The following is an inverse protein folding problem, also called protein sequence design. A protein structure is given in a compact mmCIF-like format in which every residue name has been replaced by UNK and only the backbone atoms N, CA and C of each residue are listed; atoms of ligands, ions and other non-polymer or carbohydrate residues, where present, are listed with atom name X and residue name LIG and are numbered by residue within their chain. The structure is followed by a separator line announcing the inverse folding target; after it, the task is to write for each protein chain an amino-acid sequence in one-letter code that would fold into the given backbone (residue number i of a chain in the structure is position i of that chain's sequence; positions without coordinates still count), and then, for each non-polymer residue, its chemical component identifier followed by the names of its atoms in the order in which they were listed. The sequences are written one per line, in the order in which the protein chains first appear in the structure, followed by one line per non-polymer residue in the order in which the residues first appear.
data_IF_543430127669
#
_entry.id   IF_543430127669
#
_cell.length_a   1.000
_cell.length_b   1.000
_cell.length_c   1.000
_cell.angle_alpha   90.00
_cell.angle_beta   90.00
_cell.angle_gamma   90.00
#
_symmetry.space_group_name_H-M   'P 1'
#
loop_
_entity.id
_entity.type
_entity.pdbx_description
1 polymer ?
#
# COMPACT_ATOMS: atom_id res chain seq x y z
N UNK A 1 -16.39 -5.90 -16.43
CA UNK A 1 -16.16 -5.05 -17.73
C UNK A 1 -14.52 -5.10 -17.76
N UNK A 2 -13.75 -4.70 -18.95
CA UNK A 2 -12.41 -4.51 -18.69
C UNK A 2 -12.12 -3.03 -17.83
N UNK A 3 -11.93 -2.83 -17.45
CA UNK A 3 -10.93 -1.37 -16.24
C UNK A 3 -10.08 -0.49 -17.65
N UNK A 4 -10.55 0.41 -18.25
CA UNK A 4 -10.07 1.22 -19.28
C UNK A 4 -9.54 2.55 -18.26
N UNK A 5 -10.05 3.35 -17.28
CA UNK A 5 -10.48 4.10 -16.59
C UNK A 5 -10.10 3.91 -14.78
N UNK A 6 -9.12 4.47 -14.55
CA UNK A 6 -8.57 4.96 -13.39
C UNK A 6 -8.43 5.81 -12.61
N UNK A 7 -9.31 6.03 -11.69
CA UNK A 7 -9.02 7.34 -10.44
C UNK A 7 -8.34 6.66 -9.19
N UNK A 8 -7.50 8.10 -8.85
CA UNK A 8 -6.50 7.95 -7.62
C UNK A 8 -6.75 8.67 -7.31
N UNK A 9 -7.18 8.41 -5.38
CA UNK A 9 -7.61 9.46 -4.20
C UNK A 9 -6.18 9.36 -3.63
N UNK A 10 -5.74 10.63 -3.38
CA UNK A 10 -4.34 10.92 -2.94
C UNK A 10 -2.76 10.71 -3.91
N UNK A 11 -2.48 12.27 -3.81
CA UNK A 11 -1.28 12.16 -5.00
C UNK A 11 0.44 12.09 -4.10
N UNK A 12 -0.06 11.00 -2.92
CA UNK A 12 1.25 10.85 -2.10
C UNK A 12 2.15 9.77 -2.51
N UNK A 13 3.19 9.34 -2.02
CA UNK A 13 4.08 7.97 -2.03
C UNK A 13 3.55 7.10 -2.77
N UNK A 14 2.22 6.66 -2.68
CA UNK A 14 1.69 5.10 -2.79
C UNK A 14 0.83 5.87 -4.44
N UNK A 15 0.06 7.06 -3.82
CA UNK A 15 -0.95 7.39 -4.74
C UNK A 15 -0.19 7.50 -6.38
N UNK A 16 0.87 8.34 -6.15
CA UNK A 16 1.27 8.85 -7.55
C UNK A 16 2.22 7.45 -8.41
N UNK A 17 2.61 6.17 -7.26
CA UNK A 17 2.88 5.15 -7.99
C UNK A 17 2.02 4.29 -8.77
N UNK A 18 1.05 4.09 -8.00
CA UNK A 18 -0.60 3.64 -8.83
C UNK A 18 -0.74 4.42 -9.73
N UNK A 19 -1.08 5.59 -10.38
CA UNK A 19 -1.36 6.18 -10.97
C UNK A 19 -0.40 5.97 -11.95
N UNK A 20 1.06 6.27 -11.65
CA UNK A 20 2.08 6.07 -12.62
C UNK A 20 1.93 4.12 -13.09
N UNK A 21 1.70 3.28 -12.72
CA UNK A 21 1.74 1.55 -13.17
C UNK A 21 0.10 1.74 -13.99
N UNK A 22 -0.73 2.18 -13.91
CA UNK A 22 -1.86 2.51 -14.48
C UNK A 22 -1.31 2.90 -15.44
N UNK A 23 -1.13 3.98 -16.06
CA UNK A 23 -0.81 4.84 -16.87
C UNK A 23 0.12 4.37 -17.68
N UNK A 24 0.64 3.40 -17.45
CA UNK A 24 2.35 2.22 -18.06
C UNK A 24 1.43 1.79 -18.71
N UNK A 25 0.28 0.85 -18.10
CA UNK A 25 -0.10 0.00 -18.91
C UNK A 25 -1.25 0.67 -20.26
N UNK A 26 -1.16 1.54 -20.11
CA UNK A 26 -2.08 2.26 -21.25
C UNK A 26 -3.73 2.82 -20.94
N UNK A 27 -3.76 2.86 -19.97
CA UNK A 27 -5.43 3.59 -19.02
C UNK A 27 -5.08 4.67 -18.64
N UNK A 28 -5.87 5.32 -18.70
CA UNK A 28 -6.99 6.63 -18.38
C UNK A 28 -6.65 6.82 -17.25
N UNK A 29 -6.02 8.03 -16.83
CA UNK A 29 -5.99 7.96 -14.99
C UNK A 29 -6.37 9.61 -14.63
N UNK A 30 -7.12 9.82 -13.70
CA UNK A 30 -7.36 10.73 -13.59
C UNK A 30 -7.27 10.73 -11.41
N UNK A 31 -5.79 11.47 -10.80
CA UNK A 31 -4.85 12.01 -10.12
C UNK A 31 -5.96 12.97 -9.19
N UNK A 32 -6.38 12.89 -8.06
CA UNK A 32 -7.44 13.30 -7.45
C UNK A 32 -6.58 13.98 -5.79
N UNK A 33 -6.39 15.14 -5.34
CA UNK A 33 -5.56 15.70 -4.05
C UNK A 33 -6.31 16.79 -3.67
N UNK A 34 -6.22 17.02 -2.29
CA UNK A 34 -6.85 18.60 -1.69
C UNK A 34 -6.34 19.50 -1.97
N UNK A 35 -5.30 19.47 -2.71
CA UNK A 35 -4.60 21.24 -3.37
C UNK A 35 -3.61 20.62 -4.53
N UNK A 36 -3.18 21.84 -5.37
CA UNK A 36 -2.83 21.74 -6.23
C UNK A 36 -1.30 21.26 -6.05
N UNK A 37 -0.83 22.01 -5.35
CA UNK A 37 0.97 21.84 -4.67
C UNK A 37 0.99 20.22 -4.85
N UNK A 38 0.09 19.47 -4.08
CA UNK A 38 0.24 18.08 -4.13
C UNK A 38 0.20 17.37 -5.35
N UNK A 39 -1.14 17.28 -6.04
CA UNK A 39 -1.05 17.26 -7.24
C UNK A 39 0.54 17.43 -8.25
N UNK A 40 0.88 18.47 -8.91
CA UNK A 40 1.93 18.77 -9.15
C UNK A 40 3.54 18.10 -8.82
N UNK A 41 3.53 18.27 -7.31
CA UNK A 41 4.58 16.63 -6.63
C UNK A 41 4.57 15.66 -7.06
N UNK A 42 2.71 15.19 -7.48
CA UNK A 42 2.96 14.03 -7.34
C UNK A 42 3.36 13.38 -8.70
N UNK A 43 2.89 14.30 -10.15
CA UNK A 43 3.16 14.21 -11.35
C UNK A 43 4.40 14.98 -11.71
N UNK A 44 5.21 15.51 -11.13
CA UNK A 44 6.63 15.71 -11.16
C UNK A 44 7.49 14.53 -10.57
N UNK A 45 7.16 13.56 -9.55
CA UNK A 45 7.50 12.56 -8.86
C UNK A 45 7.18 11.77 -10.03
N UNK A 46 6.47 11.12 -10.91
CA UNK A 46 6.11 10.34 -11.69
C UNK A 46 7.10 10.91 -13.14
N UNK A 47 7.28 12.01 -13.18
CA UNK A 47 8.22 12.33 -14.65
C UNK A 47 9.15 11.52 -14.57
N UNK A 48 10.19 11.90 -12.85
CA UNK A 48 11.31 11.40 -12.54
C UNK A 48 11.15 10.36 -12.66
N UNK A 49 10.64 9.62 -12.09
CA UNK A 49 10.40 7.77 -12.08
C UNK A 49 10.47 7.42 -13.39
N UNK A 50 9.41 7.89 -14.25
CA UNK A 50 9.64 7.76 -15.85
C UNK A 50 10.75 7.74 -16.48
N UNK A 51 11.58 9.02 -16.39
CA UNK A 51 12.60 9.47 -17.12
C UNK A 51 13.89 8.51 -16.29
N UNK A 52 13.51 8.14 -14.97
CA UNK A 52 14.47 7.01 -14.50
C UNK A 52 14.97 5.51 -15.41
N UNK A 53 13.58 5.30 -15.12
CA UNK A 53 13.16 4.45 -16.19
C UNK A 53 13.71 3.68 -17.77
N UNK A 54 13.39 5.08 -18.70
CA UNK A 54 13.91 5.61 -19.82
C UNK A 54 15.33 5.43 -19.47
N UNK A 55 15.68 6.14 -18.90
CA UNK A 55 17.59 6.20 -18.83
C UNK A 55 18.15 4.73 -18.47
N UNK A 56 17.44 3.72 -17.87
CA UNK A 56 18.00 2.18 -17.62
C UNK A 56 17.59 1.35 -18.57
N UNK A 57 16.81 2.12 -19.92
CA UNK A 57 16.37 1.18 -20.91
C UNK A 57 15.37 0.42 -20.82
N UNK A 58 14.69 0.08 -19.04
CA UNK A 58 13.42 -0.27 -19.05
C UNK A 58 11.83 -0.45 -19.78
N UNK A 59 11.91 1.31 -20.29
CA UNK A 59 10.99 2.08 -21.21
C UNK A 59 11.67 2.89 -21.98
N UNK A 60 10.77 2.66 -23.46
CA UNK A 60 11.29 4.06 -24.31
C UNK A 60 10.57 5.69 -23.99
N UNK A 61 11.31 6.39 -24.19
CA UNK A 61 11.05 7.57 -24.26
C UNK A 61 9.94 8.11 -24.56
N UNK A 62 9.54 7.43 -25.62
CA UNK A 62 7.80 7.59 -26.23
C UNK A 62 7.16 6.81 -25.32
N UNK A 63 7.18 5.53 -24.87
CA UNK A 63 6.24 5.29 -24.16
C UNK A 63 6.18 6.22 -22.16
N UNK A 64 7.68 6.46 -22.19
CA UNK A 64 7.35 7.57 -20.76
C UNK A 64 6.37 8.70 -21.71
N UNK A 65 6.23 9.42 -22.27
CA UNK A 65 5.96 10.65 -22.62
C UNK A 65 4.44 9.92 -22.95
N UNK A 66 4.14 8.86 -23.50
CA UNK A 66 2.40 8.62 -23.90
C UNK A 66 1.95 8.16 -22.24
N UNK A 67 3.06 7.25 -21.46
CA UNK A 67 2.56 7.13 -19.67
C UNK A 67 2.10 8.78 -19.24
N UNK A 68 2.49 8.96 -19.74
CA UNK A 68 2.59 10.83 -18.69
C UNK A 68 1.45 11.62 -19.35
N UNK A 69 0.96 11.80 -20.59
CA UNK A 69 0.11 12.12 -21.27
C UNK A 69 -1.06 11.76 -20.71
N UNK A 70 -1.85 10.48 -20.40
CA UNK A 70 -2.68 9.21 -19.81
C UNK A 70 -3.01 9.76 -18.37
N UNK A 71 -2.45 10.82 -18.05
CA UNK A 71 -2.47 11.40 -16.49
C UNK A 71 -3.21 12.82 -16.54
N UNK A 72 -4.41 13.06 -15.73
CA UNK A 72 -4.95 14.25 -15.18
C UNK A 72 -5.01 14.34 -14.40
N UNK A 73 -5.16 15.61 -13.63
CA UNK A 73 -5.07 15.93 -12.48
C UNK A 73 -6.60 16.80 -11.84
N UNK A 74 -6.73 16.59 -10.75
CA UNK A 74 -8.22 17.46 -10.05
C UNK A 74 -8.09 17.82 -8.74
N UNK A 75 -8.45 19.01 -8.49
CA UNK A 75 -8.88 19.16 -6.62
C UNK A 75 -10.29 18.96 -6.22
N UNK A 76 -11.11 18.51 -7.63
CA UNK A 76 -12.71 18.00 -7.31
C UNK A 76 -12.32 16.54 -7.39
N UNK A 77 -12.98 15.69 -6.31
CA UNK A 77 -13.61 14.29 -6.35
C UNK A 77 -14.67 13.87 -8.01
N UNK A 78 -15.58 15.27 -8.18
CA UNK A 78 -16.46 14.90 -9.12
C UNK A 78 -15.46 14.52 -10.35
N UNK A 79 -14.29 14.76 -10.90
CA UNK A 79 -14.10 14.62 -11.26
C UNK A 79 -13.32 12.93 -11.70
N UNK A 80 -13.92 12.30 -10.51
CA UNK A 80 -14.17 10.48 -10.86
C UNK A 80 -15.32 9.83 -11.39
N UNK A 81 -16.11 10.69 -11.73
CA UNK A 81 -17.51 10.15 -12.09
C UNK A 81 -17.95 9.07 -13.06
N UNK A 82 -16.39 8.89 -13.28
CA UNK A 82 -16.60 8.10 -14.92
C UNK A 82 -15.59 6.96 -15.15
N UNK A 83 -14.92 6.75 -14.08
CA UNK A 83 -13.86 5.95 -13.72
C UNK A 83 -14.50 4.73 -13.47
N UNK A 84 -14.03 3.70 -14.12
CA UNK A 84 -14.00 2.12 -13.97
C UNK A 84 -13.84 1.89 -12.47
N UNK A 85 -12.56 1.70 -12.55
CA UNK A 85 -11.89 1.52 -10.81
C UNK A 85 -11.10 2.95 -10.15
N UNK A 86 -11.84 3.31 -9.12
CA UNK A 86 -10.83 4.36 -8.12
C UNK A 86 -10.07 3.69 -6.62
N UNK A 87 -8.78 3.97 -7.10
CA UNK A 87 -8.20 3.47 -6.07
C UNK A 87 -7.92 4.46 -4.73
N UNK A 88 -8.19 4.62 -3.92
CA UNK A 88 -7.15 5.69 -2.75
C UNK A 88 -6.60 4.93 -2.07
N UNK A 89 -5.79 6.14 -1.66
CA UNK A 89 -4.30 5.94 -1.30
C UNK A 89 -3.63 7.52 -0.94
N UNK A 90 -5.19 7.20 0.08
CA UNK A 90 -5.05 8.71 1.33
C UNK A 90 -4.41 8.33 2.61
N UNK A 91 -3.89 9.49 3.68
CA UNK A 91 -3.37 8.85 4.81
C UNK A 91 -4.35 7.52 5.77
N UNK A 92 -3.48 6.60 6.57
CA UNK A 92 -4.30 5.51 7.03
C UNK A 92 -5.01 6.02 8.28
N UNK A 93 -6.24 6.76 8.56
CA UNK A 93 -7.02 7.24 9.36
C UNK A 93 -8.56 6.65 9.33
N UNK A 94 -9.24 5.78 9.59
CA UNK A 94 -10.60 5.44 9.47
C UNK A 94 -11.55 6.30 8.97
N UNK A 95 -11.63 7.23 9.60
CA UNK A 95 -12.85 7.48 9.77
C UNK A 95 -12.38 8.92 8.00
N UNK A 96 -11.51 9.12 8.02
CA UNK A 96 -11.14 9.95 6.90
C UNK A 96 -11.11 9.24 5.54
N UNK A 97 -11.19 7.64 5.53
CA UNK A 97 -11.21 6.91 4.72
C UNK A 97 -12.19 6.47 4.34
N UNK A 98 -13.67 6.42 5.38
CA UNK A 98 -14.74 6.32 5.47
C UNK A 98 -15.65 7.10 4.84
N UNK A 99 -15.28 8.28 4.86
CA UNK A 99 -16.07 9.72 4.57
C UNK A 99 -15.78 9.70 2.79
N UNK A 100 -14.16 9.02 2.29
CA UNK A 100 -14.07 9.33 1.59
C UNK A 100 -15.17 8.35 0.81
N UNK A 101 -15.34 7.17 0.75
CA UNK A 101 -15.63 5.81 0.39
C UNK A 101 -17.45 5.75 0.58
N UNK A 102 -17.61 6.93 0.87
CA UNK A 102 -18.83 7.46 1.55
C UNK A 102 -19.35 8.70 0.48
N UNK A 103 -18.23 9.71 -0.01
CA UNK A 103 -18.32 10.45 -1.03
C UNK A 103 -18.06 9.98 -2.60
N UNK A 104 -17.19 8.86 -2.61
CA UNK A 104 -17.13 8.08 -3.80
C UNK A 104 -18.51 7.28 -3.86
N UNK A 105 -18.75 6.69 -3.29
CA UNK A 105 -20.34 6.06 -3.42
C UNK A 105 -21.39 6.72 -3.88
N UNK A 106 -21.49 8.29 -3.89
CA UNK A 106 -22.51 9.19 -3.56
C UNK A 106 -21.64 10.01 -5.65
N UNK A 107 -20.57 9.77 -5.96
CA UNK A 107 -20.12 10.43 -6.98
C UNK A 107 -19.71 9.49 -8.49
N UNK A 108 -19.63 8.16 -7.92
CA UNK A 108 -18.70 7.22 -8.79
C UNK A 108 -19.98 6.67 -10.03
N UNK A 109 -19.97 6.55 -11.22
CA UNK A 109 -21.00 5.90 -11.58
C UNK A 109 -21.36 3.99 -10.81
N UNK A 110 -22.52 3.83 -11.08
CA UNK A 110 -22.88 2.60 -9.97
C UNK A 110 -22.41 1.13 -10.56
N UNK A 111 -21.51 1.04 -11.93
CA UNK A 111 -20.73 -0.23 -11.94
C UNK A 111 -19.19 -0.01 -11.82
N UNK A 112 -18.88 1.75 -10.75
CA UNK A 112 -17.54 1.50 -10.83
C UNK A 112 -16.74 0.99 -9.78
N UNK A 113 -15.69 0.10 -9.10
CA UNK A 113 -14.89 -0.48 -8.35
C UNK A 113 -14.23 0.40 -7.34
N UNK A 114 -14.87 0.71 -6.35
CA UNK A 114 -13.87 1.22 -5.32
C UNK A 114 -12.86 0.36 -4.62
N UNK A 115 -11.27 0.95 -4.81
CA UNK A 115 -10.43 0.22 -3.96
C UNK A 115 -9.83 1.14 -2.68
N UNK A 116 -9.08 0.45 -2.14
CA UNK A 116 -8.62 1.14 -0.63
C UNK A 116 -7.19 0.45 -0.96
N UNK A 117 -6.14 0.84 -1.05
CA UNK A 117 -4.51 0.70 -0.87
C UNK A 117 -4.15 0.69 0.78
N UNK A 118 -4.98 0.48 1.76
CA UNK A 118 -4.95 0.44 3.03
C UNK A 118 -4.04 -0.96 3.57
N UNK A 119 -3.18 -0.69 4.65
CA UNK A 119 -2.62 -2.11 4.88
C UNK A 119 -3.07 -2.79 5.98
N UNK A 120 -4.19 -1.98 6.48
CA UNK A 120 -4.44 -2.49 8.39
C UNK A 120 -5.91 -2.31 8.35
N UNK A 121 -6.63 -1.39 7.86
CA UNK A 121 -8.16 -0.90 7.75
C UNK A 121 -9.03 -2.27 7.37
N UNK A 122 -10.06 -2.40 7.93
CA UNK A 122 -10.73 -3.77 7.19
C UNK A 122 -11.75 -2.90 5.99
N UNK A 123 -11.51 -3.95 4.96
CA UNK A 123 -12.36 -3.78 3.68
C UNK A 123 -14.03 -4.10 4.05
N UNK A 124 -14.28 -4.53 4.92
CA UNK A 124 -15.62 -4.84 5.34
C UNK A 124 -16.38 -3.66 6.00
N UNK A 125 -15.31 -3.19 7.05
CA UNK A 125 -15.74 -1.71 7.60
C UNK A 125 -15.96 -0.68 6.64
N UNK A 126 -14.74 -0.37 5.57
CA UNK A 126 -14.86 0.50 4.61
C UNK A 126 -15.87 0.14 3.81
N UNK A 127 -16.44 -1.15 3.30
CA UNK A 127 -17.44 -1.67 2.71
C UNK A 127 -18.96 -1.34 3.61
N UNK A 128 -19.05 -0.95 4.67
CA UNK A 128 -20.15 -0.56 5.01
C UNK A 128 -20.74 1.13 4.93
N UNK A 129 -19.33 1.70 5.03
CA UNK A 129 -19.97 3.01 4.46
C UNK A 129 -20.28 3.60 3.13
N UNK A 130 -20.59 2.54 2.58
CA UNK A 130 -21.66 2.86 1.20
C UNK A 130 -22.29 1.79 0.42
N UNK A 131 -23.11 1.74 -0.74
CA UNK A 131 -24.12 1.40 -0.62
C UNK A 131 -24.14 0.19 -2.08
N UNK A 132 -22.84 -0.13 -2.02
CA UNK A 132 -22.00 -0.84 -3.13
C UNK A 132 -21.09 -1.76 -2.62
N UNK A 133 -21.60 -2.64 -1.31
CA UNK A 133 -20.24 -3.21 -0.61
C UNK A 133 -19.60 -4.34 -1.46
N UNK A 134 -20.63 -4.86 -2.48
CA UNK A 134 -20.19 -6.14 -3.72
C UNK A 134 -18.89 -5.14 -4.41
N UNK A 135 -18.84 -3.87 -4.31
CA UNK A 135 -17.90 -3.18 -5.02
C UNK A 135 -16.79 -2.73 -4.73
N UNK A 136 -16.50 -3.31 -3.32
CA UNK A 136 -15.39 -2.73 -2.45
C UNK A 136 -14.46 -3.50 -2.60
N UNK A 137 -13.13 -3.49 -2.36
CA UNK A 137 -12.36 -4.27 -2.64
C UNK A 137 -10.98 -3.77 -1.96
N UNK A 138 -10.16 -4.39 -1.79
CA UNK A 138 -8.66 -4.18 -1.36
C UNK A 138 -7.58 -4.41 -2.23
N UNK A 139 -6.80 -3.26 -2.68
CA UNK A 139 -5.66 -3.16 -3.70
C UNK A 139 -4.63 -3.16 -3.08
N UNK A 140 -3.89 -4.02 -2.01
CA UNK A 140 -2.56 -3.12 -1.44
C UNK A 140 -1.36 -3.53 -2.00
N UNK A 141 -1.18 -2.35 -2.79
CA UNK A 141 0.31 -2.11 -3.55
C UNK A 141 1.83 -2.05 -2.59
N UNK A 142 2.44 -2.72 -2.64
CA UNK A 142 4.00 -2.74 -2.00
C UNK A 142 4.81 -1.28 -2.45
N UNK A 143 4.90 -1.12 -1.66
CA UNK A 143 6.23 0.01 -1.75
C UNK A 143 7.43 -0.51 -2.04
N UNK A 144 8.52 0.32 -3.06
CA UNK A 144 7.68 1.75 -4.01
C UNK A 144 7.09 0.84 -5.37
N UNK A 145 5.95 1.75 -5.35
CA UNK A 145 5.10 0.92 -6.53
C UNK A 145 5.55 0.56 -7.92
N UNK A 146 6.44 1.43 -8.65
CA UNK A 146 6.63 0.84 -9.71
C UNK A 146 7.59 -0.31 -9.96
N UNK A 147 8.23 -0.32 -8.49
CA UNK A 147 8.80 -1.92 -8.83
C UNK A 147 8.29 -3.16 -7.75
N UNK A 148 8.13 -3.00 -7.08
CA UNK A 148 7.16 -4.52 -6.34
C UNK A 148 5.93 -4.14 -6.99
N UNK A 149 6.08 -5.91 -7.21
CA UNK A 149 5.52 -6.67 -8.38
C UNK A 149 3.96 -7.27 -7.71
N UNK A 150 4.07 -7.59 -6.39
CA UNK A 150 2.49 -8.22 -5.75
C UNK A 150 1.90 -7.04 -5.34
N UNK A 151 0.59 -6.86 -5.66
CA UNK A 151 -0.91 -6.59 -5.24
C UNK A 151 -1.15 -7.82 -4.60
N UNK A 152 -1.74 -7.07 -3.26
CA UNK A 152 -2.70 -8.36 -2.25
C UNK A 152 -3.86 -7.50 -3.10
N UNK A 153 -4.73 -8.71 -3.51
CA UNK A 153 -6.47 -8.59 -3.53
C UNK A 153 -7.24 -8.86 -2.92
N UNK A 154 -7.62 -8.27 -1.56
CA UNK A 154 -8.39 -8.45 -0.31
C UNK A 154 -10.01 -8.11 -0.72
N UNK A 155 -10.69 -9.58 -1.06
CA UNK A 155 -11.70 -9.64 -0.82
C UNK A 155 -12.68 -9.24 0.77
N UNK A 156 -13.48 -8.14 0.64
CA UNK A 156 -14.11 -8.22 2.20
C UNK A 156 -15.64 -9.10 1.84
N UNK A 157 -16.46 -9.52 3.04
CA UNK A 157 -17.41 -10.82 2.64
C UNK A 157 -18.69 -10.87 1.53
N UNK A 158 -18.79 -9.14 0.99
CA UNK A 158 -19.66 -8.78 0.27
C UNK A 158 -18.70 -8.57 -1.38
N UNK A 159 -17.73 -8.56 -1.01
CA UNK A 159 -16.65 -8.43 -2.50
C UNK A 159 -17.55 -9.48 -3.64
N UNK A 160 -18.11 -9.06 -4.83
CA UNK A 160 -18.55 -10.24 -5.52
C UNK A 160 -17.31 -10.47 -6.41
N UNK A 161 -17.76 -11.60 -6.60
CA UNK A 161 -16.40 -12.48 -7.70
C UNK A 161 -16.29 -11.68 -8.83
N UNK A 162 -17.18 -11.39 -9.48
CA UNK A 162 -16.58 -10.27 -10.81
C UNK A 162 -15.42 -9.24 -10.65
N UNK A 163 -15.99 -8.66 -9.66
CA UNK A 163 -15.25 -7.28 -8.58
C UNK A 163 -13.90 -8.18 -8.43
N UNK A 164 -13.38 -8.78 -8.13
CA UNK A 164 -12.53 -9.71 -7.73
C UNK A 164 -11.80 -10.00 -8.72
N UNK A 165 -12.15 -10.80 -9.78
CA UNK A 165 -11.76 -11.04 -11.37
C UNK A 165 -11.53 -9.89 -12.03
N UNK A 166 -12.32 -8.90 -11.79
CA UNK A 166 -11.73 -7.27 -12.84
C UNK A 166 -10.66 -6.82 -12.06
N UNK A 167 -10.29 -7.12 -10.74
CA UNK A 167 -9.41 -6.37 -10.43
C UNK A 167 -8.10 -6.63 -10.63
N UNK A 168 -8.19 -8.47 -10.57
CA UNK A 168 -7.25 -9.30 -10.96
C UNK A 168 -6.63 -8.67 -12.41
N UNK A 169 -7.53 -8.51 -13.44
CA UNK A 169 -7.38 -8.22 -14.59
C UNK A 169 -6.75 -7.04 -14.89
N UNK A 170 -7.21 -6.16 -14.23
CA UNK A 170 -6.41 -4.77 -14.12
C UNK A 170 -4.88 -5.34 -13.82
N UNK A 171 -4.78 -5.48 -12.45
CA UNK A 171 -3.57 -5.64 -11.60
C UNK A 171 -2.81 -6.35 -12.70
N UNK A 172 -2.75 -7.06 -13.44
CA UNK A 172 -1.87 -8.05 -14.58
C UNK A 172 -1.78 -7.34 -15.23
N UNK A 173 -2.41 -6.51 -16.22
CA UNK A 173 -2.73 -5.50 -17.03
C UNK A 173 -1.56 -4.20 -16.56
N UNK A 174 -1.35 -3.72 -15.30
CA UNK A 174 -0.40 -2.97 -14.41
C UNK A 174 0.89 -3.58 -14.63
N UNK A 175 1.21 -4.99 -15.16
CA UNK A 175 2.35 -5.56 -15.12
C UNK A 175 2.29 -6.31 -13.14
N UNK A 176 1.13 -6.47 -12.56
CA UNK A 176 1.66 -6.60 -11.29
C UNK A 176 1.22 -8.07 -11.22
N UNK A 177 1.48 -8.98 -9.93
CA UNK A 177 1.24 -10.26 -9.43
C UNK A 177 0.53 -9.73 -8.49
N UNK A 178 -1.18 -10.46 -8.83
CA UNK A 178 -2.04 -10.21 -7.79
C UNK A 178 -2.62 -11.41 -7.51
N UNK A 179 -2.42 -11.07 -6.01
CA UNK A 179 -2.57 -12.63 -4.93
C UNK A 179 -3.96 -12.43 -4.00
N UNK A 180 -4.71 -12.62 -4.01
CA UNK A 180 -6.11 -12.54 -4.02
C UNK A 180 -6.35 -13.42 -2.36
N UNK A 181 -6.94 -12.61 -1.29
CA UNK A 181 -6.98 -13.04 0.03
C UNK A 181 -8.26 -11.99 0.86
N UNK A 182 -9.28 -13.09 1.91
CA UNK A 182 -9.95 -12.06 2.58
C UNK A 182 -9.68 -11.20 3.29
N UNK A 183 -10.53 -10.74 3.44
CA UNK A 183 -10.03 -9.35 4.80
C UNK A 183 -9.67 -9.93 6.26
N UNK A 184 -8.89 -10.07 6.65
CA UNK A 184 -8.27 -10.30 7.79
C UNK A 184 -7.55 -9.06 8.82
N UNK A 185 -7.13 -8.73 9.71
CA UNK A 185 -6.44 -7.79 10.28
C UNK A 185 -4.74 -8.14 9.99
N UNK A 186 -4.42 -7.07 9.77
CA UNK A 186 -2.67 -7.22 8.55
C UNK A 186 -3.13 -7.77 7.44
N UNK A 187 -3.93 -9.17 7.25
CA UNK A 187 -4.20 -9.17 5.75
C UNK A 187 -2.75 -10.51 5.71
N UNK A 188 -2.57 -10.95 4.59
CA UNK A 188 -1.43 -11.91 4.93
C UNK A 188 -0.17 -11.57 5.35
N UNK A 189 0.35 -10.45 4.20
CA UNK A 189 1.70 -10.12 3.94
C UNK A 189 2.25 -9.60 6.06
N UNK A 190 1.28 -8.72 6.43
CA UNK A 190 1.57 -7.98 7.56
C UNK A 190 1.21 -9.20 8.63
N UNK A 191 0.03 -10.13 8.22
CA UNK A 191 -0.49 -10.90 9.54
C UNK A 191 1.01 -12.18 10.12
N UNK A 192 1.50 -12.35 8.48
CA UNK A 192 3.05 -13.10 8.72
C UNK A 192 4.30 -12.08 9.34
N UNK A 193 4.58 -11.32 8.37
CA UNK A 193 5.35 -10.34 8.34
C UNK A 193 5.78 -9.73 9.59
N UNK A 194 4.79 -9.15 10.72
CA UNK A 194 5.03 -8.59 11.67
C UNK A 194 5.41 -9.21 13.38
N UNK A 195 4.68 -10.27 13.29
CA UNK A 195 5.47 -11.37 14.59
C UNK A 195 6.59 -12.05 13.88
N UNK A 196 7.16 -12.14 12.61
CA UNK A 196 8.33 -12.21 12.12
C UNK A 196 9.28 -11.53 12.84
N UNK A 197 9.15 -10.31 12.74
CA UNK A 197 9.95 -9.05 13.03
C UNK A 197 9.78 -8.91 14.53
N UNK A 198 8.72 -8.93 15.19
CA UNK A 198 8.27 -9.45 16.38
C UNK A 198 9.46 -10.10 17.13
N UNK A 199 9.46 -11.67 16.78
CA UNK A 199 10.20 -12.65 16.91
C UNK A 199 11.46 -12.51 17.32
N UNK A 200 12.17 -11.38 15.56
CA UNK A 200 13.50 -11.50 16.06
C UNK A 200 13.48 -10.19 16.96
N UNK A 201 13.07 -9.15 17.46
CA UNK A 201 12.98 -8.35 18.62
C UNK A 201 13.38 -8.70 19.72
N UNK A 202 12.63 -9.98 19.99
CA UNK A 202 12.29 -10.80 21.22
C UNK A 202 13.35 -11.46 21.06
N UNK A 203 13.97 -12.13 20.91
CA UNK A 203 15.40 -12.67 20.47
C UNK A 203 16.50 -12.18 20.84
N UNK A 204 16.47 -10.70 20.53
CA UNK A 204 18.06 -9.68 20.44
C UNK A 204 17.66 -9.21 22.24
N UNK A 205 15.89 -8.85 22.65
CA UNK A 205 15.78 -8.63 23.81
C UNK A 205 16.13 -9.50 25.06
N UNK A 206 15.94 -10.74 24.58
CA UNK A 206 16.70 -11.89 25.69
C UNK A 206 17.99 -11.87 26.23
N UNK A 207 18.74 -11.45 24.79
CA UNK A 207 20.23 -11.37 24.91
C UNK A 207 20.46 -12.74 24.04
N UNK A 208 19.84 -13.24 23.21
CA UNK A 208 20.12 -14.79 22.63
C UNK A 208 20.76 -14.38 21.93
N UNK A 209 21.67 -13.14 20.93
CA UNK A 209 22.26 -13.27 19.83
C UNK A 209 22.17 -11.15 19.69
N UNK A 210 23.47 -11.05 19.31
CA UNK A 210 23.64 -9.59 18.81
C UNK A 210 22.82 -9.61 17.18
N UNK A 211 22.38 -8.16 17.08
CA UNK A 211 21.61 -7.89 15.87
C UNK A 211 22.02 -8.35 14.30
N UNK A 212 23.14 -7.96 14.29
CA UNK A 212 24.12 -8.39 12.80
C UNK A 212 24.01 -10.27 13.12
N UNK A 213 24.22 -11.22 14.19
CA UNK A 213 23.77 -12.06 14.47
C UNK A 213 22.17 -12.99 14.01
N UNK A 214 21.59 -12.34 14.64
CA UNK A 214 20.47 -12.37 14.17
C UNK A 214 20.27 -12.31 12.61
N UNK A 215 19.87 -11.03 11.95
CA UNK A 215 20.02 -10.73 10.90
C UNK A 215 20.94 -11.66 9.94
N UNK A 216 21.89 -12.38 10.15
CA UNK A 216 22.60 -12.91 9.46
C UNK A 216 22.34 -14.03 9.30
N UNK A 217 21.85 -14.94 10.10
CA UNK A 217 21.11 -16.30 10.52
C UNK A 217 19.59 -16.20 9.53
N UNK A 218 19.21 -15.34 9.54
CA UNK A 218 18.02 -15.36 8.49
C UNK A 218 18.27 -14.69 7.33
N UNK A 219 19.46 -14.47 6.85
CA UNK A 219 20.04 -14.05 5.12
C UNK A 219 20.44 -14.91 4.86
N UNK A 220 21.33 -16.06 5.81
CA UNK A 220 22.42 -17.19 5.08
C UNK A 220 21.59 -18.48 5.19
N UNK A 221 21.47 -18.54 6.48
CA UNK A 221 20.60 -20.02 7.04
C UNK A 221 19.37 -19.65 6.30
N UNK A 222 17.77 -19.16 5.76
CA UNK A 222 16.95 -18.30 5.87
C UNK A 222 16.90 -18.41 4.62
N UNK A 223 17.67 -17.57 3.75
CA UNK A 223 17.69 -17.34 2.30
C UNK A 223 17.03 -15.88 2.23
N UNK A 224 17.17 -14.86 3.57
CA UNK A 224 15.87 -13.51 3.64
C UNK A 224 16.85 -12.81 2.63
N UNK A 225 16.33 -11.85 1.75
CA UNK A 225 16.89 -11.09 1.15
C UNK A 225 17.69 -9.82 2.14
N UNK A 226 16.98 -9.81 2.90
CA UNK A 226 17.43 -8.50 4.30
C UNK A 226 16.96 -9.25 5.70
N UNK A 227 17.70 -9.16 6.62
CA UNK A 227 17.13 -9.54 8.07
C UNK A 227 16.30 -8.66 8.62
N UNK A 228 15.56 -9.39 9.57
CA UNK A 228 14.24 -8.58 9.78
C UNK A 228 14.44 -7.67 11.04
N UNK A 229 15.68 -7.32 11.23
CA UNK A 229 15.99 -6.28 12.35
C UNK A 229 16.06 -4.70 11.49
N UNK A 230 17.43 -5.67 10.31
CA UNK A 230 17.25 -4.64 9.80
C UNK A 230 15.92 -3.86 8.48
N UNK A 231 15.29 -4.90 7.89
CA UNK A 231 13.83 -4.75 7.57
C UNK A 231 12.66 -3.59 8.34
N UNK A 232 12.69 -4.12 10.11
CA UNK A 232 12.46 -3.31 10.81
C UNK A 232 12.95 -1.59 10.73
N UNK A 233 14.14 -1.48 10.29
CA UNK A 233 14.27 -0.02 10.76
C UNK A 233 14.35 0.57 9.29
N UNK A 234 14.19 -0.38 8.10
CA UNK A 234 13.60 0.25 6.84
C UNK A 234 12.32 0.55 6.67
N UNK A 235 11.14 -0.40 7.15
CA UNK A 235 9.79 -0.19 6.71
C UNK A 235 9.61 1.07 8.20
N UNK A 236 10.26 1.37 9.30
CA UNK A 236 10.10 2.27 10.65
C UNK A 236 9.79 1.26 11.77
N UNK A 237 10.25 1.52 12.67
CA UNK A 237 9.63 1.20 14.44
C UNK A 237 8.57 1.70 14.60
N UNK A 238 7.92 2.79 14.64
CA UNK A 238 6.95 2.96 14.64
C UNK A 238 5.45 2.38 13.83
N UNK A 239 5.82 2.47 12.62
CA UNK A 239 4.91 1.91 11.77
C UNK A 239 4.65 -0.22 12.05
N UNK A 240 5.87 -0.70 12.18
CA UNK A 240 5.87 -1.87 12.64
C UNK A 240 5.26 -1.71 14.06
N UNK A 241 5.39 -1.22 14.79
CA UNK A 241 4.91 -1.24 15.94
C UNK A 241 3.20 -0.86 16.52
N UNK A 242 2.68 0.12 15.23
CA UNK A 242 1.31 0.47 14.88
C UNK A 242 0.60 -0.52 14.18
N UNK A 243 1.19 -1.69 13.27
CA UNK A 243 0.84 -2.95 12.49
C UNK A 243 0.73 -3.86 13.79
N UNK A 244 1.82 -3.87 14.62
CA UNK A 244 1.17 -4.59 15.60
C UNK A 244 0.30 -4.69 16.18
N UNK A 245 0.05 -2.91 16.87
CA UNK A 245 -1.22 -3.07 17.57
C UNK A 245 -2.57 -3.28 17.08
N UNK A 246 -2.63 -3.48 15.73
CA UNK A 246 -3.53 -3.60 15.07
C UNK A 246 -3.92 -5.00 14.46
N UNK A 247 -2.53 -5.73 14.85
CA UNK A 247 -3.01 -7.22 14.68
C UNK A 247 -3.12 -7.84 15.88
N UNK A 248 -3.38 -7.32 17.41
CA UNK A 248 -3.50 -7.74 18.68
C UNK A 248 -4.89 -7.30 19.11
N UNK A 249 -4.93 -6.28 18.79
CA UNK A 249 -6.64 -5.34 18.89
C UNK A 249 -7.77 -6.20 17.87
N UNK A 250 -7.43 -6.82 16.45
CA UNK A 250 -8.31 -7.28 15.55
C UNK A 250 -8.01 -8.93 15.49
N UNK A 251 -7.09 -9.04 16.19
CA UNK A 251 -7.04 -10.75 16.51
C UNK A 251 -7.82 -11.51 18.15
N UNK A 252 -7.35 -9.92 18.96
CA UNK A 252 -7.98 -10.43 20.50
C UNK A 252 -6.73 -11.44 20.93
N UNK A 253 -5.93 -11.45 20.88
CA UNK A 253 -4.28 -12.35 20.69
C UNK A 253 -3.21 -11.51 21.46
N UNK A 254 -2.97 -11.60 22.80
CA UNK A 254 -1.62 -10.85 22.92
C UNK A 254 -0.12 -11.49 22.39
N UNK A 255 -0.30 -12.71 21.54
CA UNK A 255 0.90 -13.07 20.98
C UNK A 255 1.06 -11.78 19.81
N UNK A 256 0.39 -11.06 19.62
CA UNK A 256 1.05 -10.06 18.42
C UNK A 256 1.25 -8.74 19.32
N UNK A 257 0.86 -8.75 20.43
CA UNK A 257 1.64 -7.58 21.43
C UNK A 257 3.21 -7.31 20.71
N UNK A 258 3.24 -5.74 20.79
CA UNK A 258 4.55 -5.23 20.69
C UNK A 258 6.15 -5.82 21.52
N UNK A 259 6.92 -6.10 21.08
CA UNK A 259 8.01 -6.75 21.78
C UNK A 259 8.55 -5.27 22.87
N UNK A 260 8.59 -5.13 24.31
CA UNK A 260 8.78 -4.08 25.16
C UNK A 260 10.23 -3.41 24.52
N UNK A 261 11.17 -4.22 23.59
CA UNK A 261 12.23 -3.37 23.22
C UNK A 261 12.10 -2.89 22.06
N UNK A 262 10.75 -2.73 20.99
CA UNK A 262 10.63 -2.41 20.15
C UNK A 262 9.74 -0.72 20.86
N UNK A 263 8.65 -0.99 21.77
CA UNK A 263 8.03 0.28 22.47
C UNK A 263 8.99 1.14 23.18
N UNK A 264 10.44 0.69 23.66
CA UNK A 264 11.24 1.69 24.32
C UNK A 264 12.11 2.30 23.01
N UNK A 265 12.58 1.98 21.83
CA UNK A 265 13.15 2.85 20.85
C UNK A 265 12.28 3.97 20.35
N UNK A 266 10.83 2.95 19.85
CA UNK A 266 10.14 4.48 19.29
C UNK A 266 9.89 5.45 20.21
N UNK A 267 9.56 5.30 21.76
CA UNK A 267 9.27 6.14 23.14
C UNK A 267 10.87 7.16 22.76
N UNK A 268 12.06 6.69 22.60
CA UNK A 268 13.40 7.46 22.28
C UNK A 268 13.76 8.18 20.91
N UNK A 269 12.02 7.84 19.82
CA UNK A 269 12.65 8.40 18.57
C UNK A 269 13.61 7.86 18.13
N UNK A 270 13.84 6.45 17.99
CA UNK A 270 14.76 5.54 17.35
C UNK A 270 13.71 4.96 16.46
N UNK A 271 13.38 5.38 15.24
CA UNK A 271 12.41 4.91 14.20
C UNK A 271 12.97 4.72 13.12
N UNK A 272 14.60 3.97 12.91
CA UNK A 272 14.81 2.83 12.37
C UNK A 272 15.95 3.90 10.92
N UNK A 273 15.81 3.63 9.81
CA UNK A 273 16.73 4.65 8.88
C UNK A 273 15.88 5.95 8.86
N UNK A 274 14.67 6.32 8.87
CA UNK A 274 14.32 7.28 8.93
C UNK A 274 14.80 8.28 9.93
N UNK A 275 14.60 8.50 11.24
CA UNK A 275 15.73 9.29 12.04
C UNK A 275 17.33 8.54 12.09
N UNK A 276 17.77 7.75 11.45
CA UNK A 276 19.51 7.32 11.88
C UNK A 276 19.99 6.60 12.23
N UNK A 277 18.71 6.28 13.08
CA UNK A 277 19.02 5.40 14.06
C UNK A 277 17.61 4.80 14.75
N UNK A 278 17.77 3.33 14.55
CA UNK A 278 17.06 1.72 15.39
C UNK A 278 17.68 0.95 15.88
N UNK A 279 17.65 -0.53 15.43
CA UNK A 279 18.53 -1.33 15.47
C UNK A 279 19.88 -1.26 15.43
N UNK A 280 20.05 -0.20 14.27
CA UNK A 280 21.50 -0.12 13.49
C UNK A 280 21.25 1.58 13.68
N UNK A 281 22.75 1.78 13.06
CA UNK A 281 23.14 3.26 12.96
C UNK A 281 22.91 3.70 11.17
N UNK A 282 22.73 4.92 10.93
CA UNK A 282 22.82 4.95 9.67
C UNK A 282 22.94 6.33 9.28
#
# INVERSE_FOLDING_TARGET
MPVHSVGVVGSGQMGNGIAQVAACSGKEVIMVDIKEEFLEKGVSTISNSLDKLASKGRITDEQASSALSLISTSVSMDALSECDLVVEAIPEIPELKFSTFSQLDSICKPEAILASNTSSISINEIASHTKRADRVIGMHFMNPVPIMKLVEVINGEETSAEVTSQVISASEEMGKIPLSCMDSPGFVSNRILMPMINEAILTLQEGVAEPDAIDGIMKLGMNHPIGPLALADLIGLDTVMHILNVLEEGMEDDKYAPAGLLVEKVSKGELGRKSGSGFYHY
#
